data_IF_642421110330
#
_entry.id   IF_642421110330
#
_cell.length_a   1.000
_cell.length_b   1.000
_cell.length_c   1.000
_cell.angle_alpha   90.00
_cell.angle_beta   90.00
_cell.angle_gamma   90.00
#
_symmetry.space_group_name_H-M   'P 1'
#
loop_
_entity.id
_entity.type
_entity.pdbx_description
1 polymer ?
#
# COMPACT_ATOMS: atom_id res chain seq x y z
N UNK A 1 9.92 3.02 27.61
CA UNK A 1 10.03 3.30 26.31
C UNK A 1 8.12 2.77 25.65
N UNK A 2 8.03 3.05 24.78
CA UNK A 2 6.44 2.85 24.10
C UNK A 2 6.49 1.83 23.61
N UNK A 3 7.73 0.97 23.20
CA UNK A 3 7.70 -0.44 22.93
C UNK A 3 6.71 -1.30 23.76
N UNK A 4 7.43 -0.63 25.08
CA UNK A 4 7.31 -2.29 26.41
C UNK A 4 5.38 -1.94 26.69
N UNK A 5 5.08 -0.67 26.15
CA UNK A 5 3.58 -0.70 26.95
C UNK A 5 2.42 -1.33 25.63
N UNK A 6 2.67 -1.67 24.77
CA UNK A 6 2.20 -2.20 23.56
C UNK A 6 2.74 -3.84 23.62
N UNK A 7 3.87 -4.33 23.91
CA UNK A 7 4.12 -5.97 24.07
C UNK A 7 2.74 -6.65 24.96
N UNK A 8 2.13 -6.17 25.55
CA UNK A 8 0.72 -7.21 25.88
C UNK A 8 -0.62 -6.89 25.23
N UNK A 9 -0.26 -6.61 23.84
CA UNK A 9 -1.03 -6.70 23.07
C UNK A 9 -0.98 -7.03 21.43
N UNK A 10 0.09 -7.42 21.59
CA UNK A 10 1.04 -8.01 20.11
C UNK A 10 0.01 -9.07 20.00
N UNK A 11 -0.26 -9.82 18.85
CA UNK A 11 -0.96 -10.77 18.55
C UNK A 11 -3.14 -10.65 18.98
N UNK A 12 -3.26 -9.60 19.68
CA UNK A 12 -4.56 -9.32 19.88
C UNK A 12 -5.32 -8.81 18.43
N UNK A 13 -6.64 -9.43 17.99
CA UNK A 13 -7.12 -9.25 16.83
C UNK A 13 -8.97 -9.16 17.26
N UNK A 14 -9.45 -8.86 15.92
CA UNK A 14 -10.86 -9.23 15.93
C UNK A 14 -11.60 -8.18 16.60
N UNK A 15 -12.44 -8.76 17.09
CA UNK A 15 -13.48 -8.06 18.70
C UNK A 15 -12.99 -7.88 19.50
N UNK A 16 -12.16 -8.86 20.13
CA UNK A 16 -11.16 -8.58 21.31
C UNK A 16 -10.03 -7.69 20.87
N UNK A 17 -9.82 -6.94 19.85
CA UNK A 17 -9.01 -6.11 19.72
C UNK A 17 -9.97 -4.54 20.15
N UNK A 18 -10.96 -4.25 19.46
CA UNK A 18 -11.66 -3.33 19.55
C UNK A 18 -11.81 -3.31 21.08
N UNK A 19 -12.26 -3.67 22.14
CA UNK A 19 -12.26 -2.94 23.47
C UNK A 19 -10.84 -3.10 24.24
N UNK A 20 -9.76 -3.91 23.87
CA UNK A 20 -8.85 -3.99 24.41
C UNK A 20 -8.02 -2.76 24.08
N UNK A 21 -7.96 -2.29 23.06
CA UNK A 21 -7.29 -1.08 22.73
C UNK A 21 -7.79 -0.01 22.78
N UNK A 22 -8.89 0.13 23.05
CA UNK A 22 -9.65 1.35 23.87
C UNK A 22 -9.81 1.80 25.25
N UNK A 23 -9.69 0.47 26.05
CA UNK A 23 -9.31 0.71 26.99
C UNK A 23 -7.77 1.22 27.62
N UNK A 24 -6.81 0.43 27.03
CA UNK A 24 -5.37 0.42 27.00
C UNK A 24 -4.85 1.90 26.41
N UNK A 25 -5.57 2.93 25.44
CA UNK A 25 -5.26 3.93 25.15
C UNK A 25 -5.92 4.82 25.93
N UNK A 26 -7.18 4.82 26.75
CA UNK A 26 -7.78 4.97 27.66
C UNK A 26 -6.84 5.45 29.49
N UNK A 27 -6.60 4.35 29.42
CA UNK A 27 -6.16 3.99 30.91
C UNK A 27 -4.10 4.36 31.22
N UNK A 28 -3.80 4.72 29.90
CA UNK A 28 -2.37 4.91 30.06
C UNK A 28 -1.90 6.24 28.96
N UNK A 29 -3.29 6.88 29.25
CA UNK A 29 -3.15 8.42 28.46
C UNK A 29 -2.02 8.41 27.17
N UNK A 30 -1.71 6.93 26.53
CA UNK A 30 -0.67 7.17 25.25
C UNK A 30 -0.97 8.18 24.12
N UNK A 31 -0.28 9.18 24.57
CA UNK A 31 0.00 9.84 23.07
C UNK A 31 1.05 9.14 22.24
N UNK A 32 1.02 9.62 21.11
CA UNK A 32 2.57 8.81 20.11
C UNK A 32 1.95 10.20 19.62
N UNK A 33 3.36 11.15 19.34
CA UNK A 33 3.93 11.85 18.94
C UNK A 33 4.00 11.94 17.49
N UNK A 34 3.22 13.44 16.36
CA UNK A 34 3.45 13.20 15.43
C UNK A 34 4.61 12.55 14.66
N UNK A 35 6.08 13.34 15.46
CA UNK A 35 6.83 13.04 14.57
C UNK A 35 7.21 11.67 14.60
N UNK A 36 7.54 10.83 16.21
CA UNK A 36 7.49 9.19 16.37
C UNK A 36 6.93 8.72 15.32
N UNK A 37 5.16 9.13 15.49
CA UNK A 37 4.60 7.77 14.09
C UNK A 37 5.18 8.09 12.75
N UNK A 38 5.72 9.49 12.62
CA UNK A 38 5.33 9.88 11.41
C UNK A 38 7.27 9.60 10.75
N UNK A 39 7.96 9.03 12.15
CA UNK A 39 9.18 8.48 11.85
C UNK A 39 9.30 7.06 11.37
N UNK A 40 8.58 6.26 12.79
CA UNK A 40 7.68 4.66 12.36
C UNK A 40 7.32 4.98 11.03
N UNK A 41 6.34 5.31 10.71
CA UNK A 41 6.12 5.08 9.14
C UNK A 41 7.03 5.52 8.23
N UNK A 42 8.06 6.75 7.68
CA UNK A 42 8.83 6.85 7.19
C UNK A 42 10.16 5.97 6.68
N UNK A 43 10.65 5.34 8.21
CA UNK A 43 11.89 4.97 8.54
C UNK A 43 11.69 3.21 8.90
N UNK A 44 10.57 2.64 8.42
CA UNK A 44 10.23 1.17 9.24
C UNK A 44 8.95 0.82 8.39
N UNK A 45 8.11 1.56 7.73
CA UNK A 45 7.34 0.71 7.21
C UNK A 45 7.22 1.38 5.35
N UNK A 46 7.42 2.81 4.95
CA UNK A 46 7.67 3.11 3.74
C UNK A 46 9.03 1.45 3.15
N UNK A 47 10.14 1.67 3.44
CA UNK A 47 11.19 0.87 2.87
C UNK A 47 10.89 -0.68 3.28
N UNK A 48 10.30 -1.13 4.48
CA UNK A 48 9.72 -2.15 4.27
C UNK A 48 8.97 -2.86 3.15
N UNK A 49 7.30 -1.61 2.82
CA UNK A 49 6.63 -2.04 1.99
C UNK A 49 7.39 -1.57 0.26
N UNK A 50 7.87 -0.79 0.52
CA UNK A 50 8.99 -0.48 -0.57
C UNK A 50 9.33 -1.85 -1.45
N UNK A 51 10.35 -2.44 -0.26
CA UNK A 51 11.31 -3.90 -0.97
C UNK A 51 10.56 -4.64 -0.76
N UNK A 52 9.21 -4.81 -0.54
CA UNK A 52 8.39 -5.62 -0.66
C UNK A 52 7.87 -5.58 -2.10
N UNK A 53 7.70 -4.71 -2.55
CA UNK A 53 6.93 -4.20 -4.15
C UNK A 53 7.73 -4.38 -5.23
N UNK A 54 9.26 -3.91 -4.70
CA UNK A 54 10.52 -4.16 -5.88
C UNK A 54 10.93 -5.89 -5.71
N UNK A 55 10.83 -6.52 -4.36
CA UNK A 55 10.67 -8.36 -5.06
C UNK A 55 9.58 -8.76 -5.40
N UNK A 56 8.67 -7.78 -5.63
CA UNK A 56 7.49 -8.69 -6.56
C UNK A 56 7.45 -8.51 -8.21
N UNK A 57 8.60 -7.67 -8.72
CA UNK A 57 8.81 -7.26 -10.14
C UNK A 57 10.24 -7.15 -10.17
N UNK A 58 11.04 -8.21 -10.84
CA UNK A 58 12.30 -8.35 -10.83
C UNK A 58 13.29 -6.52 -11.77
N UNK A 59 12.29 -5.87 -12.21
CA UNK A 59 12.39 -4.61 -13.11
C UNK A 59 11.79 -3.47 -12.77
N UNK A 60 11.46 -3.51 -11.49
CA UNK A 60 10.92 -2.46 -10.57
C UNK A 60 11.49 -1.27 -10.82
N UNK A 61 13.04 -1.61 -11.02
CA UNK A 61 13.86 -0.54 -11.03
C UNK A 61 13.76 0.34 -12.50
N UNK A 62 13.00 -0.37 -13.54
CA UNK A 62 12.84 0.15 -14.49
C UNK A 62 11.75 1.72 -14.47
N UNK A 63 10.32 1.24 -13.39
CA UNK A 63 10.02 2.55 -13.23
C UNK A 63 10.97 3.89 -12.74
N UNK A 64 10.09 5.17 -13.21
CA UNK A 64 10.00 6.11 -12.64
C UNK A 64 9.87 6.57 -10.84
N UNK A 65 10.15 7.45 -9.99
CA UNK A 65 10.03 7.05 -8.55
C UNK A 65 8.48 7.31 -9.06
N UNK A 66 7.54 8.11 -9.36
CA UNK A 66 6.00 8.20 -8.77
C UNK A 66 5.28 6.55 -9.53
N UNK A 67 5.89 5.86 -10.30
CA UNK A 67 5.56 4.65 -10.92
C UNK A 67 5.70 3.73 -9.91
N UNK A 68 6.88 3.49 -9.34
CA UNK A 68 7.06 2.99 -8.05
C UNK A 68 6.44 3.37 -6.75
N UNK A 69 5.85 4.48 -6.05
CA UNK A 69 5.07 4.97 -5.36
C UNK A 69 3.76 4.67 -5.37
N UNK A 70 3.04 5.10 -6.74
CA UNK A 70 1.84 4.15 -6.90
C UNK A 70 1.61 2.38 -6.61
N UNK A 71 2.14 2.24 -7.09
CA UNK A 71 2.49 0.65 -6.65
C UNK A 71 2.48 0.38 -5.17
N UNK A 72 3.16 1.13 -4.46
CA UNK A 72 3.27 1.03 -3.10
C UNK A 72 2.14 1.66 -2.18
N UNK A 73 1.48 2.56 -2.83
CA UNK A 73 0.21 3.12 -2.33
C UNK A 73 -0.69 2.21 -2.76
N UNK A 74 -0.94 1.46 -3.62
CA UNK A 74 -1.72 0.51 -3.63
C UNK A 74 -1.62 -0.97 -3.08
N UNK A 75 0.24 -1.55 -2.97
CA UNK A 75 -0.05 -3.07 -2.02
C UNK A 75 0.05 -2.36 -0.59
N UNK A 76 0.22 -1.16 -0.29
CA UNK A 76 -0.24 -0.75 1.47
C UNK A 76 -1.70 -0.91 1.52
N UNK A 77 -2.27 -0.07 0.69
CA UNK A 77 -4.11 -0.78 1.01
C UNK A 77 -4.76 -1.54 0.52
N UNK A 78 -4.22 -2.35 -0.61
CA UNK A 78 -4.31 -3.92 -1.04
C UNK A 78 -3.37 -5.48 -0.30
N UNK A 79 -2.50 -4.77 0.53
CA UNK A 79 -1.24 -5.60 0.38
C UNK A 79 -0.71 -6.25 -0.84
N UNK A 80 0.71 -6.47 -0.63
CA UNK A 80 1.64 -7.45 -1.56
C UNK A 80 1.11 -8.39 -2.46
N UNK A 81 0.01 -8.19 -3.21
CA UNK A 81 -1.06 -9.56 -3.53
C UNK A 81 -0.82 -9.85 -5.11
N UNK A 82 0.44 -9.26 -5.90
CA UNK A 82 0.74 -9.19 -6.99
C UNK A 82 0.72 -11.09 -8.06
N UNK A 83 1.02 -11.87 -6.66
CA UNK A 83 1.30 -13.29 -7.06
C UNK A 83 -0.20 -13.74 -6.65
N UNK A 84 -0.93 -13.65 -6.10
CA UNK A 84 -2.33 -14.10 -5.51
C UNK A 84 -3.43 -14.29 -6.39
N UNK A 85 -4.23 -15.53 -5.91
CA UNK A 85 -5.18 -15.99 -7.27
C UNK A 85 -6.58 -15.80 -6.91
N UNK A 86 -7.55 -15.33 -7.38
CA UNK A 86 -8.98 -15.16 -7.12
C UNK A 86 -9.29 -14.27 -7.67
N UNK A 87 -11.17 -13.97 -8.21
CA UNK A 87 -11.34 -12.19 -8.54
C UNK A 87 -10.90 -11.37 -8.39
N UNK A 88 -11.11 -10.94 -6.85
CA UNK A 88 -10.93 -9.67 -6.13
C UNK A 88 -8.99 -9.52 -6.42
N UNK A 89 -8.27 -10.27 -6.91
CA UNK A 89 -6.77 -10.00 -7.28
C UNK A 89 -6.36 -10.16 -8.35
N UNK A 90 -7.67 -9.92 -9.62
CA UNK A 90 -7.40 -10.40 -10.68
C UNK A 90 -6.86 -9.11 -11.62
N UNK A 91 -6.80 -7.90 -11.52
CA UNK A 91 -6.54 -7.06 -11.78
C UNK A 91 -5.20 -6.77 -11.32
N UNK A 92 -4.30 -6.64 -9.86
CA UNK A 92 -3.25 -7.15 -9.65
C UNK A 92 -2.47 -8.33 -9.79
N UNK A 93 -3.08 -9.23 -10.42
CA UNK A 93 -2.02 -10.01 -10.83
C UNK A 93 -1.77 -9.84 -12.46
N UNK A 94 -3.20 -9.16 -13.27
CA UNK A 94 -2.70 -8.53 -14.32
C UNK A 94 -1.49 -6.99 -14.57
N UNK A 95 -1.36 -6.65 -13.66
CA UNK A 95 -0.13 -5.25 -13.28
C UNK A 95 0.89 -6.10 -13.36
N UNK A 96 0.94 -7.90 -12.20
CA UNK A 96 2.40 -8.35 -12.24
C UNK A 96 2.57 -8.74 -13.28
N UNK A 97 1.85 -9.22 -14.00
CA UNK A 97 2.18 -10.08 -15.84
C UNK A 97 2.70 -8.59 -16.78
N UNK A 98 2.04 -7.63 -16.48
CA UNK A 98 2.41 -6.44 -17.70
C UNK A 98 3.65 -5.72 -17.09
N UNK A 99 3.73 -5.91 -15.58
CA UNK A 99 5.32 -5.68 -15.42
C UNK A 99 6.17 -6.82 -16.21
N UNK A 100 5.64 -7.66 -15.98
CA UNK A 100 6.86 -8.90 -16.21
C UNK A 100 7.12 -8.72 -17.80
N UNK A 101 6.63 -8.29 -18.66
CA UNK A 101 6.16 -8.09 -19.77
C UNK A 101 6.68 -7.09 -20.25
N UNK A 102 6.97 -5.92 -19.43
CA UNK A 102 7.39 -4.55 -20.15
C UNK A 102 6.27 -3.65 -20.30
N UNK A 103 5.53 -4.29 -20.26
CA UNK A 103 4.26 -3.44 -20.52
C UNK A 103 3.40 -2.53 -20.30
N UNK A 104 4.10 -1.47 -19.55
CA UNK A 104 3.93 -0.45 -18.63
C UNK A 104 3.05 0.57 -18.53
N UNK A 105 2.66 0.68 -20.16
CA UNK A 105 1.89 1.95 -20.44
C UNK A 105 0.33 1.04 -20.11
N UNK A 106 0.24 0.54 -19.86
CA UNK A 106 -1.31 -0.79 -19.55
C UNK A 106 -1.53 -0.40 -18.14
N UNK A 107 -0.41 -0.51 -17.41
CA UNK A 107 -0.85 -0.58 -15.75
C UNK A 107 -1.80 1.03 -15.28
N UNK A 108 -1.28 1.82 -15.52
CA UNK A 108 -2.80 2.87 -14.98
C UNK A 108 -4.01 2.51 -15.11
N UNK A 109 -4.37 1.73 -16.43
CA UNK A 109 -5.65 1.24 -16.65
C UNK A 109 -6.36 0.15 -15.94
N UNK A 110 -5.36 -0.67 -15.61
CA UNK A 110 -5.24 -1.63 -14.62
C UNK A 110 -5.65 -1.25 -12.94
N UNK A 111 -4.69 -0.09 -12.89
CA UNK A 111 -5.25 0.69 -11.10
C UNK A 111 -6.77 1.14 -11.29
N UNK A 112 -6.64 2.06 -11.87
CA UNK A 112 -8.12 2.79 -12.06
C UNK A 112 -9.14 1.57 -12.34
N UNK A 113 -9.43 0.37 -13.05
CA UNK A 113 -10.24 -0.74 -12.97
C UNK A 113 -10.94 -0.72 -12.10
N UNK A 114 -9.70 -0.99 -10.60
CA UNK A 114 -10.17 -1.59 -9.24
C UNK A 114 -11.17 -0.26 -8.83
N UNK A 115 -11.38 0.64 -9.24
CA UNK A 115 -12.49 1.37 -8.21
C UNK A 115 -13.68 1.01 -8.58
N UNK A 116 -13.80 -0.62 -9.35
CA UNK A 116 -15.41 -0.76 -9.24
C UNK A 116 -15.87 -2.14 -8.17
N UNK A 117 -14.54 -2.08 -7.77
CA UNK A 117 -14.30 -3.10 -6.16
C UNK A 117 -15.30 -2.12 -4.97
N UNK A 118 -15.42 -0.97 -5.36
CA UNK A 118 -16.02 -0.31 -4.15
C UNK A 118 -17.35 0.60 -4.71
N UNK A 119 -18.35 0.94 -3.83
CA UNK A 119 -19.35 1.95 -4.39
C UNK A 119 -18.63 3.22 -4.51
N UNK A 120 -19.53 3.71 -5.89
CA UNK A 120 -19.15 5.44 -5.95
C UNK A 120 -18.95 6.16 -4.82
N UNK A 121 -18.28 6.74 -4.91
CA UNK A 121 -17.52 8.02 -3.92
C UNK A 121 -17.33 7.59 -2.83
N UNK A 122 -16.77 6.30 -3.09
CA UNK A 122 -15.77 5.99 -1.85
C UNK A 122 -14.40 6.75 -2.18
N UNK A 123 -13.90 6.71 -0.93
CA UNK A 123 -12.42 7.27 -0.58
C UNK A 123 -11.49 6.35 -1.17
N UNK A 124 -11.23 4.87 -1.42
CA UNK A 124 -10.67 3.67 -2.07
C UNK A 124 -10.92 3.57 -3.36
N UNK A 125 -11.93 3.82 -4.10
CA UNK A 125 -11.99 4.27 -5.40
C UNK A 125 -11.24 5.45 -5.98
N UNK A 126 -11.74 6.61 -5.38
CA UNK A 126 -10.70 7.77 -5.79
C UNK A 126 -9.23 7.24 -5.33
N UNK A 127 -8.55 6.75 -4.70
CA UNK A 127 -7.21 6.60 -4.19
C UNK A 127 -6.62 5.73 -5.60
N UNK A 128 -7.39 4.64 -6.31
CA UNK A 128 -7.13 4.15 -7.47
C UNK A 128 -7.03 5.49 -8.08
N UNK A 129 -7.72 5.71 -8.49
CA UNK A 129 -7.67 7.07 -9.58
C UNK A 129 -6.30 8.18 -9.60
N UNK A 130 -5.85 8.26 -8.39
CA UNK A 130 -5.21 9.07 -8.06
C UNK A 130 -3.50 8.09 -8.23
N UNK A 131 -3.68 7.59 -7.48
CA UNK A 131 -2.62 5.80 -7.86
C UNK A 131 -2.39 6.02 -9.35
N UNK A 132 -3.31 5.46 -10.42
CA UNK A 132 -3.40 5.74 -11.38
C UNK A 132 -2.78 6.73 -12.36
N UNK A 133 -3.08 8.24 -12.08
CA UNK A 133 -2.50 9.18 -12.58
C UNK A 133 -0.78 9.32 -12.25
N UNK A 134 -0.77 8.73 -10.74
CA UNK A 134 0.85 9.08 -10.73
C UNK A 134 1.46 8.31 -11.54
N UNK A 135 1.02 6.82 -11.19
CA UNK A 135 1.60 5.84 -12.28
C UNK A 135 2.07 6.49 -13.90
N UNK A 136 1.17 6.95 -14.24
CA UNK A 136 0.97 7.74 -15.56
C UNK A 136 2.24 9.16 -15.45
N UNK A 137 1.79 10.35 -14.44
CA UNK A 137 3.38 10.73 -14.46
C UNK A 137 4.11 9.81 -14.45
N UNK A 138 4.42 9.16 -13.91
CA UNK A 138 5.96 7.65 -13.68
C UNK A 138 6.32 6.98 -14.68
N UNK A 139 5.61 7.31 -16.35
CA UNK A 139 5.78 7.13 -17.39
C UNK A 139 6.90 7.94 -18.05
N UNK A 140 6.32 8.68 -17.70
CA UNK A 140 6.97 10.36 -18.43
C UNK A 140 8.48 10.69 -18.13
N UNK A 141 8.54 10.30 -16.64
CA UNK A 141 9.70 9.82 -15.96
C UNK A 141 10.75 9.14 -16.25
N UNK A 142 10.81 8.07 -17.17
CA UNK A 142 11.62 7.43 -17.95
C UNK A 142 11.84 7.53 -19.39
N UNK A 143 11.37 8.60 -20.06
CA UNK A 143 11.58 9.14 -21.30
C UNK A 143 12.19 10.00 -21.50
N UNK A 144 13.57 10.64 -20.72
CA UNK A 144 14.04 11.22 -20.36
C UNK A 144 15.50 10.92 -19.70
#
# INVERSE_FOLDING_TARGET
>A
MLIHRLEGKIGVTGERSKGALADLFKRIEMRIEWEDALWVHRYRLLPRITGMVERSFGNSWRLGPNGLGALVSLAWNRGVRFGDQGESVAAMRQIAHEMNSGNFAVIPQLIASMKDLWPANDRQAQTRQAEAALFEEGLSEILH
#
